data_IF_707410970312
#
_entry.id   IF_707410970312
#
_cell.length_a   1.000
_cell.length_b   1.000
_cell.length_c   1.000
_cell.angle_alpha   90.00
_cell.angle_beta   90.00
_cell.angle_gamma   90.00
#
_symmetry.space_group_name_H-M   'P 1'
#
loop_
_entity.id
_entity.type
_entity.pdbx_description
1 polymer ?
#
# COMPACT_ATOMS: atom_id res chain seq x y z
N UNK A 1 41.98 31.49 15.53
CA UNK A 1 40.92 31.63 14.68
C UNK A 1 40.98 29.51 13.73
N UNK A 2 40.37 29.25 15.10
CA UNK A 2 39.77 27.47 15.33
C UNK A 2 38.41 27.39 15.87
N UNK A 3 37.85 26.14 14.77
CA UNK A 3 36.66 26.05 14.78
C UNK A 3 35.97 25.19 13.80
N UNK A 4 36.30 23.50 14.00
CA UNK A 4 35.46 22.90 14.15
C UNK A 4 34.74 22.70 11.96
N UNK A 5 35.99 21.97 11.38
CA UNK A 5 36.02 21.18 10.53
C UNK A 5 35.40 19.69 11.02
N UNK A 6 35.08 19.15 12.40
CA UNK A 6 34.76 17.72 12.76
C UNK A 6 33.44 17.83 12.74
N UNK A 7 32.82 18.91 13.11
CA UNK A 7 30.74 18.80 13.26
C UNK A 7 30.22 18.17 11.74
N UNK A 8 31.09 18.54 10.60
CA UNK A 8 30.09 18.38 9.50
C UNK A 8 30.40 16.89 9.12
N UNK A 9 31.07 15.60 9.53
CA UNK A 9 31.67 14.41 9.32
C UNK A 9 30.66 14.03 9.88
N UNK A 10 30.21 13.91 11.13
CA UNK A 10 29.20 13.31 12.21
C UNK A 10 27.51 12.66 11.08
N UNK A 11 27.18 13.12 10.15
CA UNK A 11 26.57 13.17 9.69
C UNK A 11 26.62 12.42 8.46
N UNK A 12 27.52 11.95 7.73
CA UNK A 12 27.77 11.09 6.75
C UNK A 12 27.95 9.93 6.74
N UNK A 13 28.00 8.73 7.76
CA UNK A 13 28.06 7.81 8.14
C UNK A 13 26.74 6.96 8.75
N UNK A 14 26.10 6.64 7.23
CA UNK A 14 25.15 5.69 6.79
C UNK A 14 25.01 5.02 5.54
N UNK A 15 26.25 4.80 4.59
CA UNK A 15 26.20 4.70 3.48
C UNK A 15 26.70 3.14 3.77
N UNK A 16 25.01 2.46 3.55
CA UNK A 16 25.16 0.59 3.43
C UNK A 16 24.44 0.19 2.40
N UNK A 17 24.43 0.40 1.01
CA UNK A 17 23.62 -0.75 0.10
C UNK A 17 22.13 -0.92 0.28
N UNK A 18 21.71 -0.46 -0.82
CA UNK A 18 20.23 -0.57 -0.26
C UNK A 18 19.94 -1.68 -1.68
N UNK A 19 19.20 -2.66 -1.21
CA UNK A 19 18.01 -3.18 -1.82
C UNK A 19 16.71 -2.94 -1.71
N UNK A 20 15.86 -1.83 -2.33
CA UNK A 20 15.00 -1.90 -1.76
C UNK A 20 14.18 -2.62 -2.60
N UNK A 21 13.09 -3.20 -1.98
CA UNK A 21 12.58 -4.04 -2.22
C UNK A 21 10.87 -3.41 -2.57
N UNK A 22 10.17 -3.22 -3.48
CA UNK A 22 8.81 -2.28 -4.02
C UNK A 22 7.80 -2.31 -3.68
N UNK A 23 7.69 -2.94 -1.96
CA UNK A 23 6.17 -2.63 -1.67
C UNK A 23 5.82 -0.77 -0.57
N UNK A 24 6.92 -0.36 -0.80
CA UNK A 24 7.33 0.71 0.07
C UNK A 24 7.28 2.27 -0.75
N UNK A 25 7.47 2.15 -1.88
CA UNK A 25 7.89 3.28 -2.59
C UNK A 25 6.96 4.42 -3.17
N UNK A 26 5.36 3.61 -3.61
CA UNK A 26 4.87 4.14 -4.62
C UNK A 26 3.91 5.41 -3.86
N UNK A 27 3.81 5.35 -2.45
CA UNK A 27 3.14 6.27 -1.65
C UNK A 27 4.09 8.05 -1.68
N UNK A 28 5.10 7.26 -1.02
CA UNK A 28 6.28 8.25 -0.65
C UNK A 28 6.86 9.09 -1.73
N UNK A 29 5.92 8.91 -3.17
CA UNK A 29 6.18 9.61 -4.65
C UNK A 29 6.39 10.94 -3.95
N UNK A 30 5.83 11.96 -3.90
CA UNK A 30 5.39 13.20 -3.61
C UNK A 30 6.68 13.82 -2.64
N UNK A 31 6.87 13.07 -1.40
CA UNK A 31 7.71 13.31 -0.68
C UNK A 31 9.45 13.22 -0.97
N UNK A 32 9.18 12.17 -1.79
CA UNK A 32 10.40 11.95 -2.40
C UNK A 32 11.16 12.59 -3.63
N UNK A 33 9.97 13.49 -4.25
CA UNK A 33 9.95 14.50 -5.32
C UNK A 33 10.50 15.82 -4.62
N UNK A 34 10.16 16.08 -3.74
CA UNK A 34 10.29 17.32 -2.58
C UNK A 34 11.87 17.08 -2.41
N UNK A 35 11.79 16.50 -1.61
CA UNK A 35 13.71 16.16 -1.35
C UNK A 35 14.40 16.43 -2.20
N UNK A 36 14.38 15.32 -3.37
CA UNK A 36 15.36 15.02 -4.50
C UNK A 36 15.51 16.56 -5.72
N UNK A 37 14.59 17.35 -5.37
CA UNK A 37 14.47 18.65 -6.34
C UNK A 37 14.65 18.36 -8.12
N UNK A 38 13.62 17.14 -8.37
CA UNK A 38 13.76 16.68 -9.96
C UNK A 38 14.69 15.56 -10.15
N UNK A 39 15.67 14.97 -9.45
CA UNK A 39 16.10 14.20 -9.93
C UNK A 39 15.34 12.94 -9.81
N UNK A 40 15.12 11.93 -11.11
CA UNK A 40 14.50 10.71 -11.61
C UNK A 40 14.34 9.80 -10.62
N UNK A 41 13.24 9.78 -10.28
CA UNK A 41 13.08 8.07 -9.44
C UNK A 41 12.95 7.15 -9.91
N UNK A 42 14.40 6.31 -9.72
CA UNK A 42 14.62 5.26 -11.02
C UNK A 42 14.48 3.69 -9.70
N UNK A 43 13.37 3.29 -10.25
CA UNK A 43 12.93 1.56 -10.23
C UNK A 43 14.10 0.47 -10.97
N UNK A 44 14.68 0.10 -10.87
CA UNK A 44 15.56 -0.70 -11.75
C UNK A 44 14.89 -2.43 -11.95
N UNK A 45 14.82 -2.71 -10.41
CA UNK A 45 14.71 -4.32 -10.14
C UNK A 45 12.76 -4.87 -9.71
N UNK A 46 12.88 -5.86 -9.93
CA UNK A 46 12.05 -6.36 -9.38
C UNK A 46 12.03 -8.02 -9.02
N UNK A 47 12.12 -7.85 -7.46
CA UNK A 47 13.14 -8.96 -6.71
C UNK A 47 12.40 -9.60 -5.42
N UNK A 48 12.48 -10.49 -5.13
CA UNK A 48 11.79 -11.24 -3.93
C UNK A 48 13.02 -12.44 -3.12
N UNK A 49 12.74 -12.61 -2.16
CA UNK A 49 13.92 -13.71 -1.30
C UNK A 49 13.96 -14.97 -2.26
N UNK A 50 12.77 -15.32 -2.92
CA UNK A 50 12.26 -16.79 -2.97
C UNK A 50 12.79 -16.37 -4.48
N UNK A 51 13.24 -15.31 -5.57
CA UNK A 51 13.72 -15.26 -6.94
C UNK A 51 14.16 -13.72 -7.14
N UNK A 52 15.21 -13.49 -7.88
CA UNK A 52 15.06 -12.26 -9.21
C UNK A 52 14.45 -12.52 -10.27
N UNK A 53 12.79 -11.43 -10.16
CA UNK A 53 12.18 -11.81 -11.68
C UNK A 53 12.30 -11.10 -12.22
N UNK A 54 12.53 -9.51 -12.34
CA UNK A 54 12.27 -8.99 -13.69
C UNK A 54 13.00 -7.77 -13.52
N UNK A 55 13.77 -6.76 -14.51
CA UNK A 55 14.30 -5.77 -14.78
C UNK A 55 13.81 -4.55 -15.06
N UNK A 56 13.31 -3.55 -15.17
CA UNK A 56 12.74 -2.36 -15.47
C UNK A 56 13.84 -1.79 -16.92
N UNK A 57 13.30 -2.16 -18.16
CA UNK A 57 14.15 -1.62 -19.27
C UNK A 57 14.35 -0.19 -19.57
N UNK A 58 13.33 0.65 -19.13
CA UNK A 58 13.18 2.09 -19.25
C UNK A 58 13.01 2.76 -17.76
N UNK A 59 14.86 2.77 -17.38
CA UNK A 59 14.83 3.21 -15.74
C UNK A 59 14.23 4.20 -15.48
N UNK A 60 14.37 5.55 -16.55
CA UNK A 60 13.60 6.48 -16.40
C UNK A 60 12.48 6.50 -16.83
N UNK A 61 11.91 6.55 -16.52
CA UNK A 61 10.15 6.15 -17.17
C UNK A 61 9.73 6.81 -15.86
N UNK A 62 8.32 7.65 -16.04
CA UNK A 62 7.58 8.01 -14.48
C UNK A 62 7.66 6.93 -13.69
N UNK A 63 7.30 7.26 -12.43
CA UNK A 63 6.94 5.93 -11.30
C UNK A 63 5.86 5.46 -11.55
N UNK A 64 4.83 6.22 -11.87
CA UNK A 64 3.61 5.60 -12.47
C UNK A 64 3.57 4.77 -13.58
N UNK A 65 4.49 4.76 -14.17
CA UNK A 65 4.96 3.59 -15.76
C UNK A 65 5.72 2.90 -15.77
N UNK A 66 5.92 2.70 -14.56
CA UNK A 66 7.20 1.83 -14.38
C UNK A 66 6.54 0.67 -14.95
N UNK A 67 7.33 -0.85 -15.60
CA UNK A 67 7.05 -2.17 -15.60
C UNK A 67 8.38 -2.64 -15.80
N UNK A 68 8.03 -3.95 -15.42
CA UNK A 68 9.53 -4.83 -14.97
C UNK A 68 9.25 -5.78 -16.32
N UNK A 69 10.04 -5.95 -17.22
CA UNK A 69 10.43 -7.27 -18.20
C UNK A 69 11.00 -8.53 -17.05
N UNK A 70 10.51 -9.79 -17.32
CA UNK A 70 10.47 -10.68 -16.65
C UNK A 70 11.52 -11.41 -17.23
N UNK A 71 12.46 -12.28 -16.80
CA UNK A 71 13.75 -12.37 -17.04
C UNK A 71 13.39 -14.19 -17.31
N UNK A 72 13.85 -14.26 -18.35
CA UNK A 72 13.12 -16.13 -18.00
C UNK A 72 14.15 -17.26 -17.57
N UNK A 73 15.14 -16.46 -17.35
CA UNK A 73 16.01 -17.59 -17.28
C UNK A 73 16.88 -17.64 -15.91
N UNK A 74 15.78 -17.22 -14.77
CA UNK A 74 15.99 -16.71 -13.17
C UNK A 74 15.51 -17.74 -12.84
N UNK A 75 13.98 -18.56 -13.23
CA UNK A 75 13.25 -19.14 -13.04
C UNK A 75 11.92 -19.93 -13.53
N UNK A 76 11.21 -20.48 -13.53
CA UNK A 76 10.35 -21.40 -14.30
C UNK A 76 9.15 -20.07 -13.86
N UNK A 77 8.30 -19.55 -14.87
CA UNK A 77 7.50 -19.03 -14.33
C UNK A 77 5.92 -19.47 -14.88
N UNK A 78 5.30 -19.74 -14.12
CA UNK A 78 3.79 -19.77 -13.94
C UNK A 78 2.85 -18.80 -13.39
N UNK A 79 1.46 -18.32 -14.04
CA UNK A 79 1.20 -17.33 -13.79
C UNK A 79 -0.44 -17.66 -13.28
N UNK A 80 -1.08 -17.91 -12.07
CA UNK A 80 -1.86 -18.00 -11.81
C UNK A 80 -3.23 -16.68 -12.04
N UNK A 81 -4.30 -16.78 -12.79
CA UNK A 81 -4.76 -15.21 -13.48
C UNK A 81 -5.95 -14.92 -11.97
N UNK A 82 -5.76 -13.51 -11.33
CA UNK A 82 -6.53 -13.24 -10.85
C UNK A 82 -7.57 -12.68 -11.57
N UNK A 83 -8.88 -13.36 -10.96
CA UNK A 83 -10.49 -12.41 -11.56
C UNK A 83 -10.68 -11.19 -10.68
N UNK A 84 -10.39 -9.98 -10.87
CA UNK A 84 -11.16 -9.25 -10.57
C UNK A 84 -12.27 -9.15 -10.03
N UNK A 85 -13.06 -10.34 -10.47
CA UNK A 85 -14.57 -10.49 -9.74
C UNK A 85 -14.65 -10.44 -8.30
N UNK A 86 -14.99 -9.20 -7.64
CA UNK A 86 -15.33 -9.30 -6.29
C UNK A 86 -16.70 -9.93 -5.66
N UNK A 87 -16.52 -11.27 -6.30
CA UNK A 87 -18.07 -12.23 -6.30
C UNK A 87 -17.50 -13.88 -6.03
N UNK A 88 -17.03 -13.75 -4.48
CA UNK A 88 -17.36 -15.24 -4.03
C UNK A 88 -18.57 -15.08 -3.33
N UNK A 89 -19.87 -14.72 -4.08
CA UNK A 89 -21.04 -15.30 -3.65
C UNK A 89 -21.42 -17.16 -3.88
N UNK A 90 -21.97 -17.69 -3.22
CA UNK A 90 -21.65 -19.38 -3.31
C UNK A 90 -20.85 -20.41 -3.16
N UNK A 91 -20.89 -21.17 -2.67
CA UNK A 91 -20.49 -22.65 -2.41
C UNK A 91 -20.63 -23.27 -3.87
N UNK A 92 -19.63 -23.03 -5.03
CA UNK A 92 -19.91 -24.06 -5.68
C UNK A 92 -18.60 -24.72 -6.07
N UNK A 93 -17.76 -26.05 -6.35
CA UNK A 93 -16.96 -26.35 -6.66
C UNK A 93 -15.79 -26.17 -7.01
N UNK A 94 -15.14 -25.99 -5.91
CA UNK A 94 -13.24 -25.30 -7.17
C UNK A 94 -13.75 -24.59 -8.42
N UNK A 95 -13.93 -23.36 -8.50
CA UNK A 95 -13.33 -22.65 -9.37
C UNK A 95 -12.32 -23.06 -10.19
N UNK A 96 -12.40 -23.30 -11.26
CA UNK A 96 -10.82 -23.86 -12.12
C UNK A 96 -9.80 -22.20 -11.84
N UNK A 97 -8.25 -22.86 -11.16
CA UNK A 97 -7.50 -21.69 -11.47
C UNK A 97 -6.69 -21.73 -12.35
N UNK A 98 -7.16 -21.37 -13.12
CA UNK A 98 -6.28 -21.24 -14.45
C UNK A 98 -4.63 -20.96 -14.45
N UNK A 99 -3.98 -21.97 -14.59
CA UNK A 99 -2.53 -21.42 -14.75
C UNK A 99 -1.90 -21.36 -15.98
N UNK A 100 -1.14 -20.46 -16.18
CA UNK A 100 -0.50 -20.33 -17.91
C UNK A 100 0.83 -20.10 -16.95
N UNK A 101 1.11 -20.51 -18.50
CA UNK A 101 3.14 -20.20 -18.71
C UNK A 101 3.31 -18.88 -19.42
N UNK A 102 4.75 -18.95 -18.90
CA UNK A 102 5.04 -17.01 -19.36
C UNK A 102 4.55 -16.37 -20.60
N UNK A 103 4.93 -17.45 -21.59
CA UNK A 103 4.77 -17.09 -22.92
C UNK A 103 2.99 -17.05 -23.22
N UNK A 104 2.07 -17.48 -22.71
CA UNK A 104 0.59 -16.79 -22.73
C UNK A 104 -0.11 -16.31 -22.10
N UNK A 105 0.70 -15.13 -21.35
CA UNK A 105 -0.32 -14.41 -20.57
C UNK A 105 -1.09 -13.03 -21.19
N UNK A 106 -1.82 -12.62 -21.28
CA UNK A 106 -2.66 -11.44 -21.38
C UNK A 106 -1.92 -10.13 -21.39
N UNK A 107 -2.40 -9.41 -22.08
CA UNK A 107 -2.21 -7.66 -21.70
C UNK A 107 -3.42 -6.90 -20.84
N UNK A 108 -3.29 -6.21 -20.35
CA UNK A 108 -4.28 -6.14 -19.51
C UNK A 108 -4.79 -6.84 -17.87
N UNK A 109 -4.74 -8.41 -18.50
CA UNK A 109 -4.88 -8.83 -17.10
C UNK A 109 -3.58 -9.21 -16.49
N UNK A 110 -4.26 -9.21 -14.92
CA UNK A 110 -3.79 -9.63 -13.55
C UNK A 110 -3.56 -11.25 -13.37
N UNK A 111 -2.10 -11.15 -12.44
CA UNK A 111 -1.89 -12.69 -12.37
C UNK A 111 -0.88 -12.58 -11.09
N UNK A 112 -1.48 -13.73 -10.32
CA UNK A 112 0.49 -14.00 -9.17
C UNK A 112 1.20 -15.01 -9.98
N UNK A 113 2.17 -14.38 -9.46
CA UNK A 113 3.06 -15.51 -10.13
C UNK A 113 3.45 -16.49 -9.29
N UNK A 114 3.70 -17.73 -9.70
CA UNK A 114 3.84 -19.14 -9.48
C UNK A 114 5.67 -19.46 -9.91
N UNK A 115 6.09 -19.47 -8.88
CA UNK A 115 7.48 -19.51 -9.53
C UNK A 115 8.02 -20.90 -9.05
N UNK A 116 8.81 -21.99 -10.12
CA UNK A 116 10.02 -22.79 -9.44
C UNK A 116 11.32 -22.80 -9.84
N UNK A 117 12.12 -22.73 -8.79
CA UNK A 117 13.33 -22.47 -8.50
C UNK A 117 14.61 -23.14 -8.17
N UNK A 118 15.74 -22.66 -9.13
CA UNK A 118 16.80 -23.67 -9.05
C UNK A 118 17.50 -24.41 -7.27
N UNK A 119 16.99 -23.44 -6.06
CA UNK A 119 16.62 -23.39 -4.68
C UNK A 119 15.74 -24.60 -4.15
N UNK A 120 14.59 -24.88 -4.86
CA UNK A 120 13.85 -26.12 -4.67
C UNK A 120 12.60 -25.96 -4.15
N UNK A 121 11.95 -24.27 -4.25
CA UNK A 121 11.03 -24.01 -4.51
C UNK A 121 10.50 -24.59 -5.79
N UNK A 122 8.83 -25.48 -5.79
CA UNK A 122 8.19 -26.07 -6.80
C UNK A 122 7.02 -25.55 -6.77
N UNK A 123 6.32 -24.60 -7.63
CA UNK A 123 5.34 -23.98 -8.05
C UNK A 123 4.90 -22.95 -7.03
N UNK A 124 5.62 -22.28 -6.01
CA UNK A 124 5.87 -21.52 -5.12
C UNK A 124 4.80 -20.07 -5.56
N UNK A 125 3.54 -20.02 -4.77
CA UNK A 125 2.99 -18.34 -4.78
C UNK A 125 3.49 -17.79 -4.12
N UNK A 126 3.87 -16.09 -4.81
CA UNK A 126 4.85 -15.38 -4.52
C UNK A 126 3.84 -14.58 -3.62
N UNK A 127 2.47 -14.47 -3.81
CA UNK A 127 1.03 -13.64 -2.95
C UNK A 127 1.50 -12.25 -4.07
N UNK A 128 2.36 -12.00 -4.86
CA UNK A 128 2.62 -10.69 -5.36
C UNK A 128 0.93 -10.33 -6.85
N UNK A 129 0.64 -9.64 -6.85
CA UNK A 129 -0.48 -9.31 -8.35
C UNK A 129 0.44 -8.43 -9.21
N UNK A 130 0.71 -8.76 -10.63
CA UNK A 130 0.94 -8.09 -11.70
C UNK A 130 -0.08 -8.07 -12.76
N UNK A 131 0.22 -6.73 -13.47
CA UNK A 131 -0.60 -6.57 -14.27
C UNK A 131 0.27 -6.81 -15.32
N UNK A 132 -0.11 -7.92 -16.59
CA UNK A 132 1.01 -7.64 -17.73
C UNK A 132 0.33 -6.06 -18.59
N UNK A 133 1.41 -5.25 -19.09
CA UNK A 133 1.33 -4.31 -19.49
C UNK A 133 1.86 -4.38 -21.38
N UNK A 134 2.55 -4.99 -21.40
CA UNK A 134 3.25 -5.54 -22.77
C UNK A 134 3.52 -6.61 -22.53
N UNK A 135 5.17 -6.03 -23.86
CA UNK A 135 5.85 -7.38 -24.18
C UNK A 135 6.93 -6.38 -24.62
N UNK A 136 8.04 -6.96 -24.23
CA UNK A 136 10.06 -6.33 -24.68
C UNK A 136 10.23 -7.93 -25.61
N UNK A 137 10.25 -7.52 -26.66
CA UNK A 137 10.57 -8.48 -27.59
C UNK A 137 8.83 -9.75 -27.38
N UNK A 138 9.88 -11.07 -26.88
CA UNK A 138 8.86 -12.64 -26.58
C UNK A 138 8.45 -12.31 -25.16
N UNK A 139 9.52 -11.73 -24.37
CA UNK A 139 9.21 -11.43 -22.61
C UNK A 139 8.36 -10.73 -22.34
N UNK A 140 7.45 -11.06 -21.33
CA UNK A 140 6.25 -10.34 -20.36
C UNK A 140 6.96 -9.45 -20.04
N UNK A 141 6.26 -7.98 -19.99
CA UNK A 141 5.98 -6.84 -18.79
C UNK A 141 5.44 -7.01 -17.92
N UNK A 142 5.68 -6.40 -16.68
CA UNK A 142 4.49 -6.51 -15.31
C UNK A 142 4.81 -5.57 -14.61
N UNK A 143 3.51 -4.44 -14.54
CA UNK A 143 3.39 -3.76 -13.62
C UNK A 143 2.70 -4.58 -12.09
N UNK A 144 3.75 -3.85 -11.19
CA UNK A 144 3.29 -4.46 -9.74
C UNK A 144 1.99 -3.76 -9.41
N UNK A 145 1.19 -4.66 -9.30
CA UNK A 145 -0.12 -4.09 -8.83
C UNK A 145 -0.40 -4.02 -7.45
N UNK A 146 0.23 -4.68 -6.49
CA UNK A 146 -0.18 -5.42 -5.10
C UNK A 146 0.05 -6.75 -4.68
N UNK A 147 0.03 -6.80 -3.46
CA UNK A 147 -0.27 -8.32 -2.60
C UNK A 147 -1.35 -8.69 -2.54
N UNK A 148 -1.71 -9.99 -2.74
CA UNK A 148 -3.23 -10.67 -1.98
C UNK A 148 -3.08 -10.22 -0.53
N UNK A 149 -3.30 -9.72 0.09
CA UNK A 149 -3.15 -9.35 1.34
C UNK A 149 -4.58 -8.60 1.89
N UNK A 150 -5.67 -9.33 2.84
CA UNK A 150 -6.70 -8.51 3.37
C UNK A 150 -6.24 -7.44 4.59
N UNK A 151 -6.12 -6.50 4.33
CA UNK A 151 -5.49 -5.83 5.38
C UNK A 151 -6.78 -5.60 6.72
N UNK A 152 -8.10 -5.42 6.17
CA UNK A 152 -8.94 -4.85 7.04
C UNK A 152 -10.41 -5.81 6.68
N UNK A 153 -10.98 -6.24 7.85
CA UNK A 153 -12.49 -6.35 7.11
C UNK A 153 -13.61 -6.33 8.90
N UNK A 154 -14.19 -6.11 8.50
CA UNK A 154 -15.20 -6.08 9.72
C UNK A 154 -16.15 -7.28 9.74
N UNK A 155 -16.77 -7.70 8.89
CA UNK A 155 -18.07 -8.69 8.38
C UNK A 155 -17.25 -9.33 6.89
N UNK A 156 -18.01 -9.34 6.30
CA UNK A 156 -18.01 -10.10 4.56
C UNK A 156 -17.41 -8.43 3.70
N UNK A 157 -16.99 -7.67 4.06
CA UNK A 157 -15.90 -6.60 3.68
C UNK A 157 -14.40 -7.35 3.89
N UNK A 158 -13.75 -7.06 2.26
CA UNK A 158 -12.56 -7.50 2.58
C UNK A 158 -11.33 -6.26 1.90
N UNK A 159 -10.95 -5.38 2.48
CA UNK A 159 -10.27 -4.45 2.24
C UNK A 159 -9.20 -5.38 2.13
N UNK A 160 -8.34 -4.80 0.65
CA UNK A 160 -6.99 -5.36 0.03
C UNK A 160 -6.06 -4.13 0.46
N UNK A 161 -4.78 -4.52 0.79
CA UNK A 161 -3.68 -3.35 0.44
C UNK A 161 -3.66 -2.82 -0.36
N UNK A 162 -3.68 -3.04 -1.42
CA UNK A 162 -4.08 -2.20 -2.84
C UNK A 162 -5.26 -1.39 -3.04
N UNK A 163 -6.16 -1.64 -2.24
CA UNK A 163 -7.66 -0.87 -2.27
C UNK A 163 -7.58 0.36 -1.05
N UNK A 164 -6.93 -0.20 0.16
CA UNK A 164 -6.58 1.00 1.19
C UNK A 164 -5.49 1.85 1.05
N UNK A 165 -4.36 1.29 0.10
CA UNK A 165 -3.18 3.00 -0.52
C UNK A 165 -4.19 3.60 -1.66
N UNK A 166 -5.21 3.02 -2.65
CA UNK A 166 -5.35 3.80 -3.48
C UNK A 166 -6.31 4.78 -2.69
N UNK A 167 -7.47 4.57 -1.73
CA UNK A 167 -8.10 5.12 -1.28
C UNK A 167 -8.03 6.45 -0.89
N UNK A 168 -6.72 6.11 0.53
CA UNK A 168 -5.77 6.86 1.18
C UNK A 168 -4.56 8.03 0.45
N UNK A 169 -4.62 7.53 -0.76
CA UNK A 169 -4.19 8.61 -2.15
C UNK A 169 -4.96 9.18 -2.59
N UNK A 170 -5.87 8.94 -3.02
CA UNK A 170 -7.52 9.89 -3.34
C UNK A 170 -7.93 10.93 -2.15
N UNK A 171 -7.91 10.40 -1.23
CA UNK A 171 -8.43 11.32 0.26
C UNK A 171 -7.19 12.47 0.33
N UNK A 172 -5.92 11.94 0.14
CA UNK A 172 -4.90 13.26 0.29
C UNK A 172 -5.01 14.56 -1.06
N UNK A 173 -5.68 14.15 -1.88
CA UNK A 173 -5.46 14.94 -3.03
C UNK A 173 -6.03 16.31 -2.16
N UNK A 174 -7.07 16.31 -1.11
CA UNK A 174 -7.73 17.18 -0.58
C UNK A 174 -6.83 18.12 -0.03
N UNK A 175 -5.31 17.61 0.38
CA UNK A 175 -4.56 18.51 1.01
C UNK A 175 -3.67 19.33 0.08
N UNK A 176 -3.95 19.39 -1.09
CA UNK A 176 -3.18 20.66 -2.21
C UNK A 176 -3.35 21.42 -1.84
N UNK A 177 -4.87 22.15 -1.17
CA UNK A 177 -4.87 24.04 -0.71
C UNK A 177 -4.03 24.00 0.44
N UNK A 178 -4.19 22.98 0.88
CA UNK A 178 -3.86 23.55 2.82
C UNK A 178 -2.07 23.13 3.29
N UNK A 179 -1.26 23.15 1.93
CA UNK A 179 0.11 22.67 2.36
C UNK A 179 0.88 21.43 3.42
N UNK A 180 -0.65 20.85 3.06
CA UNK A 180 -0.45 19.82 3.83
C UNK A 180 0.33 18.04 3.50
N UNK A 181 0.98 17.35 4.06
CA UNK A 181 1.65 15.99 3.59
C UNK A 181 1.09 14.80 4.26
N UNK A 182 0.91 13.73 3.88
CA UNK A 182 0.77 12.26 4.35
C UNK A 182 1.88 11.90 4.52
N UNK A 183 2.46 11.75 6.09
CA UNK A 183 4.24 11.38 5.69
C UNK A 183 3.70 9.51 6.26
N UNK A 184 3.32 9.06 6.51
CA UNK A 184 3.21 7.54 6.46
C UNK A 184 1.73 7.66 7.27
N UNK A 185 0.92 6.43 7.12
CA UNK A 185 -0.37 5.54 7.47
C UNK A 185 -0.37 4.03 7.94
N UNK A 186 -1.54 3.91 8.72
CA UNK A 186 -1.31 2.46 9.32
C UNK A 186 -2.97 2.43 9.47
N UNK A 187 -3.30 1.19 9.39
CA UNK A 187 -4.99 0.88 9.35
C UNK A 187 -5.11 -0.15 10.37
N UNK A 188 -6.23 -0.17 11.70
CA UNK A 188 -6.86 -1.26 11.74
C UNK A 188 -8.43 -1.24 11.62
N UNK A 189 -9.02 -2.90 12.08
CA UNK A 189 -10.10 -2.94 12.52
C UNK A 189 -10.17 -2.16 14.07
N UNK A 190 -11.77 -1.90 14.38
CA UNK A 190 -12.01 -1.01 15.93
C UNK A 190 -13.11 -2.18 15.91
N UNK A 191 -13.09 -2.94 17.04
CA UNK A 191 -14.13 -3.79 17.43
C UNK A 191 -14.63 -3.70 18.67
N UNK A 192 -14.47 -2.26 19.34
CA UNK A 192 -14.37 -2.13 20.61
C UNK A 192 -15.65 -1.45 20.80
N UNK A 193 -16.30 -1.13 19.68
CA UNK A 193 -17.85 -0.30 19.54
C UNK A 193 -18.78 -1.22 18.79
N UNK A 194 -20.28 -1.16 18.23
CA UNK A 194 -21.24 -1.85 17.94
C UNK A 194 -21.77 -0.55 16.99
N UNK A 195 -22.08 -0.54 15.33
CA UNK A 195 -20.92 -1.34 14.86
C UNK A 195 -19.55 -1.06 15.10
N UNK A 196 -18.72 -2.13 14.18
CA UNK A 196 -17.11 -2.02 14.44
C UNK A 196 -16.55 -1.23 13.49
N UNK A 197 -15.97 -0.39 13.18
CA UNK A 197 -15.12 0.28 11.99
C UNK A 197 -13.72 0.23 11.72
N UNK A 198 -13.57 0.88 10.99
CA UNK A 198 -12.33 1.22 10.13
C UNK A 198 -11.27 2.51 10.94
N UNK A 199 -10.12 2.05 11.53
CA UNK A 199 -9.28 3.05 11.66
C UNK A 199 -8.42 3.66 11.17
N UNK A 200 -7.45 4.43 10.62
CA UNK A 200 -7.02 4.33 9.67
C UNK A 200 -5.69 5.98 11.40
N UNK A 201 -4.15 5.63 11.09
CA UNK A 201 -3.85 6.97 11.73
C UNK A 201 -2.32 6.97 10.78
N UNK A 202 -2.81 8.23 10.92
CA UNK A 202 -1.79 9.47 9.89
C UNK A 202 -1.03 10.42 10.46
N UNK A 203 0.38 10.23 9.92
CA UNK A 203 1.66 10.92 10.78
C UNK A 203 1.44 12.08 9.59
N UNK A 204 0.88 13.58 10.02
CA UNK A 204 0.57 14.63 8.74
C UNK A 204 2.35 15.52 8.89
N UNK A 205 3.09 15.90 7.59
CA UNK A 205 3.68 16.97 7.65
C UNK A 205 3.41 18.01 6.99
N UNK A 206 3.84 19.33 6.86
CA UNK A 206 3.73 20.53 5.89
C UNK A 206 5.05 20.47 4.84
N UNK A 207 4.39 21.06 3.74
CA UNK A 207 5.39 21.57 2.27
C UNK A 207 6.23 22.92 3.15
N UNK A 208 6.41 23.35 3.56
CA UNK A 208 6.37 24.89 4.60
C UNK A 208 7.07 24.36 5.64
N UNK A 209 8.67 24.73 5.61
CA UNK A 209 9.20 24.44 6.91
C UNK A 209 8.71 25.07 8.42
N UNK A 210 8.74 24.54 9.35
CA UNK A 210 8.75 25.24 10.82
C UNK A 210 7.22 25.60 11.19
N UNK A 211 6.29 24.92 10.26
CA UNK A 211 4.79 25.28 10.40
C UNK A 211 4.33 24.53 11.19
N UNK A 212 3.44 24.49 12.33
CA UNK A 212 2.48 23.86 13.09
C UNK A 212 1.40 23.07 12.25
N UNK A 213 1.53 21.61 12.02
CA UNK A 213 0.49 21.08 11.08
C UNK A 213 -0.99 20.96 12.28
N UNK A 214 -1.69 21.90 11.66
CA UNK A 214 -3.09 21.89 12.59
C UNK A 214 -4.16 21.61 11.26
N UNK A 215 -4.88 20.10 11.18
CA UNK A 215 -5.60 19.85 9.73
C UNK A 215 -6.91 20.46 10.31
N UNK A 216 -7.47 21.40 9.46
CA UNK A 216 -9.27 21.43 8.99
C UNK A 216 -9.86 20.51 9.49
N UNK A 217 -10.88 20.85 10.95
CA UNK A 217 -11.46 19.20 10.74
C UNK A 217 -12.68 19.29 9.60
N UNK A 218 -12.84 20.18 8.73
CA UNK A 218 -13.60 20.04 8.05
C UNK A 218 -13.17 18.99 6.67
N UNK A 219 -11.59 19.30 6.33
CA UNK A 219 -10.72 18.83 4.91
C UNK A 219 -10.90 17.14 6.16
N UNK A 220 -10.47 17.07 7.05
CA UNK A 220 -10.17 15.64 7.90
C UNK A 220 -11.55 15.09 7.61
N UNK A 221 -12.70 15.78 7.78
CA UNK A 221 -13.85 14.49 7.86
C UNK A 221 -14.44 14.30 6.45
N UNK A 222 -13.96 15.28 5.61
CA UNK A 222 -13.88 14.74 3.81
C UNK A 222 -12.94 13.72 3.73
N UNK A 223 -11.74 13.75 4.18
CA UNK A 223 -10.97 12.82 3.94
C UNK A 223 -11.50 11.74 4.73
N UNK A 224 -12.04 11.26 5.29
CA UNK A 224 -13.08 10.16 6.13
C UNK A 224 -14.26 9.74 5.44
N UNK A 225 -14.53 11.03 4.54
CA UNK A 225 -15.93 10.36 3.66
C UNK A 225 -15.17 10.03 2.31
N UNK A 226 -14.11 10.71 1.54
CA UNK A 226 -13.91 10.38 0.45
C UNK A 226 -12.69 8.62 0.21
N UNK A 227 -12.45 9.06 1.54
CA UNK A 227 -12.09 7.10 1.74
C UNK A 227 -12.79 6.08 1.50
N UNK A 228 -14.14 6.16 2.46
CA UNK A 228 -14.81 5.45 2.65
C UNK A 228 -15.44 5.27 0.78
N UNK A 229 -16.10 6.74 0.51
CA UNK A 229 -16.98 6.86 -1.02
C UNK A 229 -15.53 5.78 -2.60
N UNK A 230 -14.34 5.89 -1.82
CA UNK A 230 -13.89 5.13 -2.83
C UNK A 230 -13.26 3.31 -2.11
N UNK A 231 -14.06 3.06 -1.67
CA UNK A 231 -14.02 1.20 -0.81
C UNK A 231 -14.85 0.39 -1.69
N UNK A 232 -14.35 -0.64 -1.33
CA UNK A 232 -15.39 -1.31 -2.47
C UNK A 232 -16.92 -1.49 -2.10
N UNK A 233 -18.20 -2.11 -2.91
CA UNK A 233 -18.85 -2.13 -3.13
C UNK A 233 -19.62 -2.67 -1.74
N UNK A 234 -18.58 -4.02 -1.08
CA UNK A 234 -19.22 -4.48 -0.16
C UNK A 234 -19.34 -3.68 1.36
N UNK A 235 -18.31 -2.89 1.25
CA UNK A 235 -17.74 -2.22 2.38
C UNK A 235 -18.61 -1.00 2.24
N UNK A 236 -19.41 -0.39 1.76
CA UNK A 236 -20.20 1.04 1.06
C UNK A 236 -21.79 0.28 1.41
N UNK A 237 -21.87 -0.77 1.12
CA UNK A 237 -23.18 -1.60 1.33
C UNK A 237 -23.42 -1.58 2.60
N UNK A 238 -22.48 -2.31 3.52
CA UNK A 238 -22.12 -2.33 4.97
C UNK A 238 -22.35 -1.15 5.58
N UNK A 239 -22.06 -0.10 5.17
CA UNK A 239 -22.05 1.15 5.69
C UNK A 239 -23.41 1.76 5.39
N UNK A 240 -24.18 2.00 4.19
CA UNK A 240 -25.55 1.80 3.83
C UNK A 240 -26.37 1.34 4.43
N UNK A 241 -26.79 0.15 3.54
CA UNK A 241 -27.88 -0.67 3.85
C UNK A 241 -27.84 -1.59 5.01
N UNK A 242 -26.93 -2.24 5.33
CA UNK A 242 -26.73 -3.53 6.03
C UNK A 242 -26.36 -2.69 7.53
N UNK A 243 -25.97 -1.62 7.61
CA UNK A 243 -26.01 -0.99 8.49
C UNK A 243 -24.62 -1.82 9.74
N UNK A 244 -24.56 -2.72 9.27
CA UNK A 244 -22.91 -3.64 10.01
C UNK A 244 -21.14 -2.52 10.52
N UNK A 245 -21.20 -1.78 9.46
CA UNK A 245 -19.79 -1.31 9.04
C UNK A 245 -20.10 0.48 9.93
N UNK A 246 -19.41 0.72 10.86
CA UNK A 246 -19.97 2.44 11.53
C UNK A 246 -18.91 3.18 10.64
N UNK A 247 -18.81 4.55 10.80
CA UNK A 247 -18.26 5.45 10.50
C UNK A 247 -16.85 5.17 10.06
N UNK A 248 -15.94 5.51 9.22
CA UNK A 248 -14.64 5.38 9.03
C UNK A 248 -14.25 6.74 10.19
N UNK A 249 -12.80 6.45 10.73
CA UNK A 249 -12.29 7.30 12.13
C UNK A 249 -11.00 7.53 11.27
N UNK A 250 -10.22 8.76 11.09
CA UNK A 250 -9.05 9.11 10.61
C UNK A 250 -8.79 9.34 12.38
N UNK A 251 -7.43 8.86 12.47
CA UNK A 251 -6.48 9.47 14.26
C UNK A 251 -5.06 9.73 13.45
N UNK A 252 -4.95 11.34 13.70
CA UNK A 252 -3.98 12.02 13.52
C UNK A 252 -3.10 11.90 14.35
N UNK A 253 -1.75 11.47 14.03
CA UNK A 253 -0.45 10.84 15.16
C UNK A 253 0.46 12.30 15.13
N UNK A 254 0.98 12.42 16.34
CA UNK A 254 2.13 13.60 16.19
C UNK A 254 3.48 13.17 15.13
N UNK A 255 4.45 14.04 14.82
CA UNK A 255 5.30 13.96 13.80
C UNK A 255 6.52 12.67 14.67
N UNK A 256 6.88 11.77 14.18
CA UNK A 256 7.89 10.87 14.61
C UNK A 256 7.02 9.78 15.41
N UNK A 257 5.97 9.46 14.90
CA UNK A 257 5.36 8.56 15.74
C UNK A 257 5.20 7.45 15.05
N UNK A 258 5.24 6.88 13.82
CA UNK A 258 5.99 6.18 12.92
C UNK A 258 7.63 5.64 12.94
N UNK A 259 8.47 6.65 13.56
CA UNK A 259 10.06 6.17 14.04
C UNK A 259 9.77 5.48 15.42
N UNK A 260 8.99 5.76 16.22
CA UNK A 260 8.70 5.31 17.69
C UNK A 260 7.90 3.41 17.10
N UNK A 261 6.90 3.53 16.80
CA UNK A 261 6.85 2.41 15.94
C UNK A 261 7.50 1.21 15.37
N UNK A 262 8.68 2.07 14.45
CA UNK A 262 9.68 1.06 13.71
C UNK A 262 10.70 0.85 14.89
N UNK A 263 10.59 1.44 15.86
CA UNK A 263 11.77 1.56 17.04
C UNK A 263 11.40 0.25 17.73
N UNK A 264 9.39 0.51 18.15
CA UNK A 264 9.05 -0.52 18.87
C UNK A 264 9.37 -2.11 17.83
N UNK A 265 9.17 -2.43 16.88
CA UNK A 265 9.63 -3.71 16.27
C UNK A 265 11.06 -3.93 15.76
N UNK A 266 11.81 -2.81 15.31
CA UNK A 266 13.22 -3.35 15.08
C UNK A 266 13.85 -4.24 16.96
N UNK A 267 12.95 -3.12 18.57
CA UNK A 267 13.80 -4.22 19.55
C UNK A 267 13.19 -5.19 19.44
N UNK A 268 11.91 -5.66 19.29
CA UNK A 268 11.54 -7.40 19.02
C UNK A 268 12.38 -7.84 17.86
N UNK A 269 13.35 -7.92 17.48
CA UNK A 269 14.08 -8.33 16.36
C UNK A 269 13.56 -8.16 14.72
N UNK A 270 12.97 -7.62 14.83
CA UNK A 270 12.51 -6.70 12.83
C UNK A 270 13.77 -6.47 12.66
N UNK A 271 14.39 -6.32 11.20
CA UNK A 271 15.58 -5.84 10.69
C UNK A 271 15.40 -4.54 10.16
N UNK A 272 15.95 -3.74 10.59
CA UNK A 272 15.95 -2.37 10.18
C UNK A 272 15.99 -2.22 8.80
N UNK A 273 17.04 -2.70 7.92
CA UNK A 273 16.78 -2.50 6.33
C UNK A 273 16.15 -3.11 6.12
N UNK A 274 14.95 -3.96 6.60
CA UNK A 274 13.81 -4.54 5.74
C UNK A 274 12.72 -3.90 5.97
N UNK A 275 12.62 -3.24 7.53
CA UNK A 275 11.33 -2.62 7.87
C UNK A 275 10.54 -1.76 6.96
N UNK A 276 9.05 -2.16 6.72
CA UNK A 276 8.08 -1.59 6.17
C UNK A 276 7.17 -1.29 7.60
N UNK A 277 6.62 -0.11 7.17
CA UNK A 277 5.22 -0.11 8.04
C UNK A 277 4.29 -0.39 8.18
N UNK A 278 2.93 -1.58 8.85
CA UNK A 278 2.81 -2.91 8.10
C UNK A 278 1.74 -1.39 7.62
N UNK A 279 0.49 -2.25 7.09
CA UNK A 279 -0.72 -1.19 6.51
C UNK A 279 -1.97 -1.54 6.93
N UNK A 280 -1.36 -2.94 8.13
CA UNK A 280 -2.65 -2.75 9.64
C UNK A 280 -2.15 -3.34 10.33
N UNK A 281 -2.53 -2.94 11.71
CA UNK A 281 -1.59 -3.40 12.89
C UNK A 281 -2.91 -4.38 13.16
N UNK A 282 -2.31 -5.46 13.67
CA UNK A 282 -3.20 -6.21 14.80
C UNK A 282 -2.19 -6.82 16.46
N UNK A 283 -1.22 -6.26 16.35
CA UNK A 283 -0.58 -6.58 17.74
C UNK A 283 -0.87 -5.39 18.71
N UNK A 284 -1.69 -5.29 19.76
CA UNK A 284 -1.88 -4.34 20.18
C UNK A 284 -1.01 -3.38 21.65
N UNK A 285 0.34 -4.33 21.36
CA UNK A 285 1.32 -3.21 21.78
C UNK A 285 1.81 -2.51 21.13
N UNK A 286 2.00 -2.52 19.90
CA UNK A 286 1.79 -1.81 18.40
C UNK A 286 0.89 -0.70 18.31
N UNK A 287 -0.40 -1.31 18.71
CA UNK A 287 -1.74 0.01 18.60
C UNK A 287 -1.57 1.29 19.93
N UNK A 288 -0.92 0.26 20.77
CA UNK A 288 -0.85 1.17 22.14
C UNK A 288 0.31 2.54 21.86
N UNK A 289 1.51 2.19 21.23
CA UNK A 289 1.78 3.02 20.54
C UNK A 289 1.37 4.11 19.94
N UNK A 290 0.33 4.11 19.03
CA UNK A 290 -0.14 4.99 18.40
C UNK A 290 -1.16 5.25 19.43
N UNK A 291 -1.67 4.83 19.60
CA UNK A 291 -2.71 5.55 20.55
C UNK A 291 -2.25 6.65 21.61
N UNK A 292 -1.17 6.25 22.15
CA UNK A 292 -0.13 7.13 22.82
C UNK A 292 0.02 8.65 22.13
N UNK A 293 0.01 8.64 20.56
CA UNK A 293 0.66 8.87 20.21
C UNK A 293 -0.52 9.93 19.12
N UNK A 294 -1.89 10.04 19.16
CA UNK A 294 -2.63 10.86 18.70
C UNK A 294 -3.02 11.85 19.24
N UNK A 295 -3.30 12.85 18.34
CA UNK A 295 -3.63 14.34 18.37
C UNK A 295 -4.54 14.65 18.39
N UNK A 296 -5.40 14.31 17.40
CA UNK A 296 -6.75 14.48 16.79
C UNK A 296 -7.48 13.53 16.19
N UNK A 297 -8.86 13.39 16.42
CA UNK A 297 -9.62 12.16 15.75
C UNK A 297 -10.82 12.63 15.11
N UNK A 298 -10.65 12.40 13.77
CA UNK A 298 -12.07 12.62 12.91
C UNK A 298 -12.77 11.48 12.33
N UNK A 299 -14.37 11.41 12.43
CA UNK A 299 -14.84 10.71 11.81
C UNK A 299 -15.85 11.09 10.53
N UNK A 300 -16.16 9.98 9.46
CA UNK A 300 -17.01 10.42 8.45
C UNK A 300 -18.26 10.63 9.18
N UNK A 301 -18.94 12.05 8.39
CA UNK A 301 -19.94 12.41 8.60
C UNK A 301 -21.17 11.92 8.04
N UNK A 302 -20.84 12.08 6.34
CA UNK A 302 -21.48 11.62 5.29
C UNK A 302 -21.45 9.68 5.38
N UNK A 303 -22.54 9.27 4.60
CA UNK A 303 -22.61 7.98 4.36
C UNK A 303 -22.18 7.91 3.01
N UNK A 304 -21.71 6.68 2.50
CA UNK A 304 -20.85 6.74 1.10
C UNK A 304 -21.93 6.26 0.50
N UNK A 305 -22.41 6.58 -1.28
CA UNK A 305 -22.89 6.14 -2.12
C UNK A 305 -22.82 4.59 -2.43
N UNK A 306 -23.88 4.32 -2.17
CA UNK A 306 -24.11 2.77 -3.06
C UNK A 306 -25.48 2.70 -3.15
N UNK A 307 -25.63 1.81 -4.66
CA UNK A 307 -27.01 1.03 -5.35
C UNK A 307 -26.97 -0.20 -5.08
N UNK A 308 -28.33 -0.88 -5.28
CA UNK A 308 -28.38 -2.10 -5.17
C UNK A 308 -27.99 -3.09 -7.02
N UNK A 309 -27.41 -1.91 -8.00
CA UNK A 309 -27.33 -2.83 -8.93
C UNK A 309 -25.43 -2.50 -9.08
N UNK A 310 -24.58 -1.80 -8.46
CA UNK A 310 -23.43 -2.01 -7.91
C UNK A 310 -22.82 -3.21 -7.73
N UNK A 311 -23.49 -4.27 -7.48
CA UNK A 311 -23.04 -5.66 -6.41
C UNK A 311 -23.31 -6.42 -8.21
N UNK A 312 -23.57 -5.43 -9.45
CA UNK A 312 -23.71 -6.46 -10.73
C UNK A 312 -23.03 -5.56 -11.78
N UNK A 313 -22.88 -4.25 -11.11
CA UNK A 313 -22.38 -3.54 -12.53
C UNK A 313 -21.21 -3.38 -12.98
N UNK A 314 -20.39 -4.56 -12.81
CA UNK A 314 -19.36 -4.45 -13.49
C UNK A 314 -19.51 -5.91 -14.81
N UNK A 315 -20.84 -5.24 -15.68
CA UNK A 315 -20.92 -5.59 -17.00
C UNK A 315 -20.32 -5.01 -18.17
#
# INVERSE_FOLDING_TARGET
MGGNCEETMAQCKMRRSHHYRLHGTVYNIPMLEFYCGGLPLVSSLYVCSECSIGVNIDPLSKPCDVSYTIIPSMAYFEFLETKKDHQETGHGPAENLVVVDLADVKVGHDYEPVVTTFSGLYRYRVGDVLRVTGFYNNAPQVRFVGRQKVVLSIDMDKTYEEDLLKTVTNATLLFEPHDLMLIDFTSRVDSSSFPGHYVLYWELGSKVKDVRVEPDPEVMEECCFAVEESLDSVYRKGRKNDKNIGPLEIKVVRGGAFDELMSFFVSRGSSVSQYKTPRSLMNEEAVRVLEASVVSKFVSRKIPSWELHELHSSR
#
